data_IF_380557318125
#
_entry.id   IF_380557318125
#
_cell.length_a   1.000
_cell.length_b   1.000
_cell.length_c   1.000
_cell.angle_alpha   90.00
_cell.angle_beta   90.00
_cell.angle_gamma   90.00
#
_symmetry.space_group_name_H-M   'P 1'
#
loop_
_entity.id
_entity.type
_entity.pdbx_description
1 polymer ?
#
# COMPACT_ATOMS: atom_id res chain seq x y z
N UNK A 1 -49.73 4.89 -29.20
CA UNK A 1 -48.50 4.05 -29.04
C UNK A 1 -47.37 4.84 -28.75
N UNK A 2 -46.36 4.67 -28.14
CA UNK A 2 -45.15 5.12 -27.83
C UNK A 2 -43.94 5.57 -28.61
N UNK A 3 -43.47 6.71 -28.70
CA UNK A 3 -42.29 6.95 -29.58
C UNK A 3 -41.05 6.71 -28.60
N UNK A 4 -40.40 5.68 -29.00
CA UNK A 4 -38.74 5.25 -28.31
C UNK A 4 -38.29 5.89 -28.43
N UNK A 5 -37.81 6.63 -27.02
CA UNK A 5 -36.53 7.49 -27.44
C UNK A 5 -35.34 7.23 -27.07
N UNK A 6 -34.50 6.93 -28.46
CA UNK A 6 -33.16 6.35 -28.12
C UNK A 6 -32.34 7.63 -27.63
N UNK A 7 -31.88 6.92 -26.16
CA UNK A 7 -31.17 7.22 -24.92
C UNK A 7 -29.44 7.34 -25.86
N UNK A 8 -29.01 8.42 -25.98
CA UNK A 8 -27.65 8.34 -26.53
C UNK A 8 -26.60 7.90 -25.16
N UNK A 9 -25.95 6.76 -25.59
CA UNK A 9 -25.06 6.31 -24.66
C UNK A 9 -23.63 7.07 -24.81
N UNK A 10 -23.59 8.11 -23.50
CA UNK A 10 -22.66 8.86 -23.43
C UNK A 10 -20.78 7.62 -23.09
N UNK A 11 -20.24 8.03 -24.50
CA UNK A 11 -19.23 7.42 -24.04
C UNK A 11 -18.41 8.10 -23.13
N UNK A 12 -17.93 7.28 -21.48
CA UNK A 12 -17.19 8.58 -21.00
C UNK A 12 -15.68 8.52 -21.55
N UNK A 13 -14.86 9.22 -22.07
CA UNK A 13 -13.58 9.07 -22.46
C UNK A 13 -12.89 8.62 -21.78
N UNK A 14 -12.65 7.26 -21.65
CA UNK A 14 -11.28 7.19 -20.63
C UNK A 14 -10.48 8.24 -20.59
N UNK A 15 -9.75 8.67 -19.17
CA UNK A 15 -8.90 8.74 -19.03
C UNK A 15 -7.57 8.98 -19.65
N UNK A 16 -6.92 9.39 -20.00
CA UNK A 16 -5.21 9.73 -20.42
C UNK A 16 -4.59 9.01 -19.31
N UNK A 17 -4.39 7.75 -19.51
CA UNK A 17 -3.35 7.07 -18.57
C UNK A 17 -1.77 7.97 -18.83
N UNK A 18 -1.62 7.73 -17.59
CA UNK A 18 0.11 8.44 -17.32
C UNK A 18 0.99 7.77 -18.23
N UNK A 19 1.07 7.10 -19.36
CA UNK A 19 2.24 6.08 -19.44
C UNK A 19 3.66 6.76 -19.19
N UNK A 20 4.75 6.11 -18.23
CA UNK A 20 5.81 6.03 -17.95
C UNK A 20 6.50 6.32 -18.96
N UNK A 21 7.81 7.06 -18.95
CA UNK A 21 9.07 7.18 -20.02
C UNK A 21 9.17 5.45 -19.94
N UNK A 22 9.25 4.51 -19.61
CA UNK A 22 9.61 3.04 -19.47
C UNK A 22 8.87 2.46 -20.60
N UNK A 23 7.64 2.57 -20.37
CA UNK A 23 6.37 2.03 -20.90
C UNK A 23 7.13 2.64 -22.63
N UNK A 24 7.14 3.97 -22.77
CA UNK A 24 7.24 4.65 -24.01
C UNK A 24 9.43 3.72 -24.81
N UNK A 25 9.67 3.42 -24.03
CA UNK A 25 11.04 2.72 -24.70
C UNK A 25 10.81 1.69 -24.70
N UNK A 26 10.08 0.34 -23.80
CA UNK A 26 9.99 -1.09 -24.59
C UNK A 26 8.72 -0.77 -25.29
N UNK A 27 7.25 -0.05 -25.40
CA UNK A 27 6.65 -0.16 -27.06
C UNK A 27 5.38 -1.31 -26.61
N UNK A 28 5.10 -1.64 -25.15
CA UNK A 28 4.68 -2.39 -24.69
C UNK A 28 3.76 -1.67 -23.82
N UNK A 29 2.48 -2.19 -23.46
CA UNK A 29 1.80 -1.40 -21.87
C UNK A 29 1.64 -3.00 -21.47
N UNK A 30 2.05 -3.24 -20.27
CA UNK A 30 2.09 -4.35 -19.63
C UNK A 30 1.20 -3.90 -18.55
N UNK A 31 -0.13 -4.49 -18.31
CA UNK A 31 -1.09 -4.29 -17.55
C UNK A 31 -0.89 -4.44 -15.88
N UNK A 32 -0.02 -5.80 -15.93
CA UNK A 32 0.43 -5.68 -14.75
C UNK A 32 1.11 -5.19 -13.60
N UNK A 33 1.82 -3.88 -14.47
CA UNK A 33 2.98 -3.23 -13.85
C UNK A 33 1.57 -2.39 -12.96
N UNK A 34 0.48 -1.83 -13.84
CA UNK A 34 -0.84 -0.94 -13.78
C UNK A 34 -1.75 -1.02 -12.71
N UNK A 35 -1.42 -2.68 -12.72
CA UNK A 35 -2.59 -3.13 -11.74
C UNK A 35 -1.50 -3.03 -10.37
N UNK A 36 -1.68 -1.56 -9.93
CA UNK A 36 -0.91 -1.04 -8.58
C UNK A 36 -2.37 -0.33 -7.90
N UNK A 37 -2.55 -1.26 -6.88
CA UNK A 37 -3.26 -0.36 -5.77
C UNK A 37 -3.07 0.69 -5.38
N UNK A 38 -2.65 1.55 -6.35
CA UNK A 38 -1.80 2.80 -6.30
C UNK A 38 -2.26 3.43 -5.07
N UNK A 39 -1.39 3.64 -4.32
CA UNK A 39 -1.57 4.11 -3.04
C UNK A 39 -2.53 5.52 -2.95
N UNK A 40 -2.98 5.20 -2.39
CA UNK A 40 -3.87 6.43 -1.93
C UNK A 40 -3.69 7.39 -1.57
N UNK A 41 -4.04 8.56 -2.39
CA UNK A 41 -3.26 10.17 -1.95
C UNK A 41 -2.12 10.20 -0.62
N UNK A 42 -0.47 10.86 -1.93
CA UNK A 42 0.71 10.72 -1.12
C UNK A 42 0.64 12.14 -0.08
N UNK A 43 -1.00 12.75 -0.15
CA UNK A 43 -0.85 13.71 0.67
C UNK A 43 -1.18 13.40 2.02
N UNK A 44 -1.68 12.01 2.58
CA UNK A 44 -2.22 11.52 3.63
C UNK A 44 -1.02 11.14 4.22
N UNK A 45 0.21 10.75 3.64
CA UNK A 45 1.48 9.97 3.46
C UNK A 45 1.49 10.34 5.28
N UNK A 46 1.84 9.39 6.41
CA UNK A 46 2.50 9.51 7.50
C UNK A 46 3.83 10.40 7.62
N UNK A 47 4.07 11.05 8.78
CA UNK A 47 5.69 11.54 8.88
C UNK A 47 6.60 10.74 8.39
N UNK A 48 5.94 9.35 8.75
CA UNK A 48 7.08 8.38 9.34
C UNK A 48 7.46 7.59 8.11
N UNK A 49 6.54 7.92 7.02
CA UNK A 49 6.72 6.68 5.96
C UNK A 49 7.27 7.75 4.98
N UNK A 50 7.21 9.31 5.17
CA UNK A 50 8.12 10.35 4.84
C UNK A 50 9.48 10.08 4.91
N UNK A 51 10.21 10.29 5.95
CA UNK A 51 11.35 10.06 6.36
C UNK A 51 11.81 8.76 6.03
N UNK A 52 11.27 7.37 6.09
CA UNK A 52 11.37 6.48 4.95
C UNK A 52 11.62 6.18 3.98
N UNK A 53 11.17 6.79 2.99
CA UNK A 53 10.96 7.40 1.57
C UNK A 53 12.61 7.95 1.20
N UNK A 54 12.35 9.08 2.20
CA UNK A 54 13.91 9.74 1.52
C UNK A 54 14.82 9.11 2.15
N UNK A 55 15.13 8.77 3.74
CA UNK A 55 16.06 7.15 4.13
C UNK A 55 16.40 6.18 3.08
N UNK A 56 15.62 5.56 2.20
CA UNK A 56 16.03 4.89 1.10
C UNK A 56 15.79 5.41 -0.06
N UNK A 57 15.98 6.50 -0.22
CA UNK A 57 16.02 7.17 -1.92
C UNK A 57 15.08 6.11 -2.79
N UNK A 58 14.02 6.06 -2.43
CA UNK A 58 12.74 5.63 -3.16
C UNK A 58 12.00 7.00 -3.73
N UNK A 59 11.29 6.49 -4.63
CA UNK A 59 10.15 7.80 -5.67
C UNK A 59 8.81 7.22 -5.08
N UNK A 60 8.81 6.38 -4.09
CA UNK A 60 7.26 6.07 -4.36
C UNK A 60 6.99 4.52 -2.68
N UNK A 61 6.42 3.82 -2.56
CA UNK A 61 5.83 3.08 -1.66
C UNK A 61 5.01 1.63 -2.37
N UNK A 62 5.34 1.55 -3.47
CA UNK A 62 4.36 0.69 -3.96
C UNK A 62 4.84 -0.64 -3.59
N UNK A 63 5.54 -1.09 -2.60
CA UNK A 63 5.54 -2.65 -2.20
C UNK A 63 5.25 -2.47 -0.80
N UNK A 64 4.19 -1.82 -0.72
CA UNK A 64 3.45 -1.76 0.84
C UNK A 64 2.06 -1.20 0.19
N UNK A 65 1.54 -1.36 -1.40
CA UNK A 65 0.67 -1.80 -1.70
C UNK A 65 -0.37 -2.48 -1.20
N UNK A 66 -0.37 -3.54 -1.09
CA UNK A 66 -0.96 -4.78 -0.50
C UNK A 66 -1.22 -5.01 0.85
N UNK A 67 -0.27 -3.73 1.55
CA UNK A 67 -0.41 -4.28 2.88
C UNK A 67 -1.62 -2.86 3.38
N UNK A 68 -2.70 -3.52 4.47
CA UNK A 68 -4.13 -2.57 4.77
C UNK A 68 -4.38 -3.03 6.57
N UNK A 69 -5.23 -1.96 6.81
CA UNK A 69 -5.67 -1.74 7.82
C UNK A 69 -6.97 -2.89 7.92
N UNK A 70 -7.09 -4.46 8.81
CA UNK A 70 -7.54 -5.67 9.03
C UNK A 70 -8.26 -5.93 10.23
N UNK A 71 -8.97 -6.89 10.41
CA UNK A 71 -9.35 -7.46 12.08
C UNK A 71 -8.97 -8.79 12.05
N UNK A 72 -8.17 -8.94 13.17
CA UNK A 72 -8.00 -10.23 13.76
C UNK A 72 -8.58 -10.73 14.97
N UNK A 73 -9.70 -11.78 15.08
CA UNK A 73 -10.26 -11.93 16.53
C UNK A 73 -10.84 -10.83 17.15
N UNK A 74 -11.72 -10.06 16.57
CA UNK A 74 -12.22 -8.31 16.58
C UNK A 74 -10.91 -7.33 17.22
N UNK A 75 -9.89 -8.12 17.16
CA UNK A 75 -8.66 -6.99 16.86
C UNK A 75 -8.24 -6.17 16.21
N UNK A 76 -7.68 -5.00 15.93
CA UNK A 76 -7.13 -4.45 14.68
C UNK A 76 -5.65 -4.69 14.64
N UNK A 77 -5.67 -5.32 13.42
CA UNK A 77 -4.49 -5.71 13.14
C UNK A 77 -3.84 -5.40 11.99
N UNK A 78 -2.69 -5.40 11.25
CA UNK A 78 -1.83 -5.23 10.23
C UNK A 78 -2.54 -5.89 9.32
N UNK A 79 -2.67 -6.35 8.04
CA UNK A 79 -2.30 -7.57 7.28
C UNK A 79 -1.35 -7.36 6.43
N UNK A 80 -0.73 -8.28 5.90
CA UNK A 80 0.46 -8.33 5.19
C UNK A 80 0.36 -9.58 3.64
N UNK A 81 -0.33 -9.34 2.32
CA UNK A 81 -0.99 -10.02 1.64
C UNK A 81 0.67 -10.95 1.48
N UNK A 82 1.67 -10.33 1.27
CA UNK A 82 3.13 -10.55 0.63
C UNK A 82 3.75 -11.79 1.71
N UNK A 83 2.94 -11.69 2.49
CA UNK A 83 3.33 -12.74 3.98
C UNK A 83 2.38 -13.60 4.47
N UNK A 84 1.28 -13.13 3.49
CA UNK A 84 -0.25 -14.18 4.38
C UNK A 84 -0.35 -13.96 5.80
N UNK A 85 0.40 -12.57 6.31
CA UNK A 85 0.54 -12.69 7.60
C UNK A 85 -0.39 -11.24 8.86
N UNK A 86 -0.41 -11.47 9.92
CA UNK A 86 -1.02 -10.35 10.33
C UNK A 86 -0.48 -10.00 11.34
N UNK A 87 -0.23 -8.97 12.09
CA UNK A 87 0.54 -8.17 12.92
C UNK A 87 -1.04 -7.06 13.78
N UNK A 88 -0.49 -8.08 15.13
CA UNK A 88 -1.96 -7.24 15.96
C UNK A 88 -1.53 -6.00 16.24
N UNK A 89 -2.17 -4.79 16.60
CA UNK A 89 -1.45 -3.60 16.76
C UNK A 89 -1.90 -3.53 18.37
N UNK A 90 -1.27 -2.91 19.50
CA UNK A 90 -1.05 -2.21 20.45
C UNK A 90 -2.53 -1.39 20.47
N UNK A 91 -3.22 -1.88 21.54
CA UNK A 91 -4.80 -1.34 21.68
C UNK A 91 -4.89 -0.25 22.16
N UNK A 92 -4.07 1.09 22.56
CA UNK A 92 -3.72 2.57 23.04
C UNK A 92 -3.87 3.03 21.37
N UNK A 93 -3.92 2.97 20.55
CA UNK A 93 -3.92 3.12 19.05
C UNK A 93 -5.31 3.64 18.97
N UNK A 94 -5.24 4.40 18.52
CA UNK A 94 -6.77 5.48 18.04
C UNK A 94 -7.09 4.93 16.54
N UNK A 95 -7.64 4.44 15.79
CA UNK A 95 -7.66 4.12 14.35
C UNK A 95 -8.55 5.10 13.80
N UNK A 96 -7.96 6.14 12.77
CA UNK A 96 -8.79 7.17 12.26
C UNK A 96 -10.36 6.27 11.68
N UNK A 97 -11.24 7.00 11.12
CA UNK A 97 -12.60 6.42 10.52
C UNK A 97 -12.13 6.33 8.83
N UNK A 98 -11.54 7.28 8.36
CA UNK A 98 -10.89 6.89 6.93
C UNK A 98 -10.39 5.91 6.58
N UNK A 99 -10.78 5.19 5.97
CA UNK A 99 -9.91 3.86 5.01
C UNK A 99 -8.62 4.24 5.06
N UNK A 100 -8.18 4.89 4.24
CA UNK A 100 -6.55 4.76 3.49
C UNK A 100 -6.05 5.65 4.72
N UNK A 101 -6.32 6.16 5.46
CA UNK A 101 -5.87 7.00 6.75
C UNK A 101 -5.59 5.64 8.01
N UNK A 102 -6.47 4.81 7.67
CA UNK A 102 -6.12 3.27 8.70
C UNK A 102 -4.88 2.61 7.78
N UNK A 103 -4.89 2.57 6.35
CA UNK A 103 -4.01 2.01 5.71
C UNK A 103 -2.71 2.54 6.00
N UNK A 104 -2.46 3.48 5.70
CA UNK A 104 -1.15 4.82 5.89
C UNK A 104 -0.66 4.30 7.58
N UNK A 105 -1.37 4.15 8.63
CA UNK A 105 -1.18 3.80 9.93
C UNK A 105 -0.80 1.95 9.63
N UNK A 106 -0.81 1.06 9.29
CA UNK A 106 -1.22 -0.26 8.85
C UNK A 106 0.46 -0.32 8.24
N UNK A 107 0.53 0.31 7.60
CA UNK A 107 1.99 0.28 6.47
C UNK A 107 3.60 0.85 7.49
N UNK A 108 2.51 2.13 8.09
CA UNK A 108 3.84 2.63 9.11
C UNK A 108 4.09 1.90 10.52
N UNK A 109 3.09 0.86 10.61
CA UNK A 109 3.05 0.52 11.81
C UNK A 109 4.02 -0.94 11.24
N UNK A 110 3.76 -1.81 10.42
CA UNK A 110 4.78 -2.65 9.84
C UNK A 110 5.83 -2.62 9.39
N UNK A 111 6.32 -1.08 9.11
CA UNK A 111 7.47 -0.81 9.12
C UNK A 111 8.23 -0.68 10.23
N UNK A 112 7.80 -0.01 11.00
CA UNK A 112 8.04 -0.29 12.74
C UNK A 112 8.42 -0.91 13.47
N UNK A 113 7.63 -2.27 13.14
CA UNK A 113 7.51 -3.76 13.78
C UNK A 113 9.00 -4.18 12.70
N UNK A 114 9.34 -4.43 11.50
CA UNK A 114 10.73 -4.92 11.20
C UNK A 114 11.68 -4.43 11.21
N UNK A 115 11.84 -3.11 11.63
CA UNK A 115 12.45 -2.40 11.96
C UNK A 115 12.99 -2.28 13.48
N UNK A 116 11.94 -2.86 14.31
CA UNK A 116 12.48 -3.08 15.98
C UNK A 116 13.47 -3.86 16.16
N UNK A 117 14.28 -3.14 16.72
CA UNK A 117 15.53 -3.57 17.75
C UNK A 117 14.74 -5.09 18.30
N UNK A 118 13.53 -5.14 18.58
CA UNK A 118 13.28 -7.06 19.19
C UNK A 118 12.73 -7.70 17.96
N UNK A 119 12.58 -7.82 16.99
CA UNK A 119 12.52 -7.96 15.94
C UNK A 119 13.16 -9.68 15.67
N UNK A 120 12.51 -11.00 15.49
CA UNK A 120 13.04 -11.96 15.88
C UNK A 120 14.41 -12.82 15.14
N UNK A 121 14.44 -11.31 13.42
CA UNK A 121 15.35 -11.99 12.90
C UNK A 121 16.97 -11.20 13.33
N UNK A 122 16.25 -10.43 13.66
CA UNK A 122 18.05 -9.41 14.74
C UNK A 122 18.36 -10.79 15.41
N UNK A 123 17.28 -11.21 16.39
CA UNK A 123 18.04 -12.44 17.03
C UNK A 123 18.63 -13.56 16.79
N UNK A 124 17.92 -13.87 15.48
CA UNK A 124 18.87 -14.69 13.81
C UNK A 124 19.97 -14.51 13.82
N UNK A 125 19.99 -13.31 13.38
CA UNK A 125 21.13 -12.64 13.43
C UNK A 125 22.40 -12.67 14.05
N UNK A 126 21.99 -12.59 15.22
CA UNK A 126 23.28 -12.35 16.40
C UNK A 126 23.35 -14.02 16.44
N UNK A 127 22.55 -15.02 16.29
CA UNK A 127 22.66 -16.54 16.32
C UNK A 127 23.43 -17.30 15.48
N UNK A 128 23.29 -16.62 14.61
CA UNK A 128 23.92 -17.38 13.13
C UNK A 128 24.58 -16.83 11.73
N UNK A 129 24.71 -15.29 12.57
CA UNK A 129 25.30 -15.00 11.22
C UNK A 129 27.16 -15.27 11.10
N UNK A 130 27.28 -15.62 10.46
CA UNK A 130 28.76 -16.67 9.86
C UNK A 130 29.93 -15.30 10.18
N UNK A 131 31.03 -15.49 10.69
CA UNK A 131 32.13 -14.56 11.21
C UNK A 131 32.86 -14.14 9.36
#
# INVERSE_FOLDING_TARGET
MAKKKNKKIKKISKAKEKESAREKMIGQHIGYRYDVNLLPDYKKITSFLKKYIEHMGWDDLNWLEDVHMGYEEGRPAVFDRNANGWVTIPKKIKLPNDQQDRDMIARELLIKFQMSPRHPLVDLKKAYRKS
#
